data_IF_730730250024
#
_entry.id   IF_730730250024
#
_cell.length_a   1.000
_cell.length_b   1.000
_cell.length_c   1.000
_cell.angle_alpha   90.00
_cell.angle_beta   90.00
_cell.angle_gamma   90.00
#
_symmetry.space_group_name_H-M   'P 1'
#
loop_
_entity.id
_entity.type
_entity.pdbx_description
1 polymer ?
#
# COMPACT_ATOMS: atom_id res chain seq x y z
N UNK A 1 29.54 25.24 23.84
CA UNK A 1 29.49 25.44 25.54
C UNK A 1 28.13 24.88 26.04
N UNK A 2 28.32 23.91 26.84
CA UNK A 2 28.09 24.32 28.57
C UNK A 2 26.49 24.01 29.05
N UNK A 3 26.05 23.28 29.46
CA UNK A 3 25.99 21.85 30.13
C UNK A 3 25.12 21.23 30.30
N UNK A 4 25.05 19.94 30.53
CA UNK A 4 25.84 19.27 32.27
C UNK A 4 25.14 19.61 33.38
N UNK A 5 24.42 18.06 33.99
CA UNK A 5 24.44 17.63 35.23
C UNK A 5 23.27 16.59 35.27
N UNK A 6 23.50 15.49 35.13
CA UNK A 6 24.00 14.60 36.73
C UNK A 6 22.81 14.60 37.62
N UNK A 7 22.32 12.93 37.48
CA UNK A 7 21.35 12.40 38.30
C UNK A 7 21.91 12.22 39.89
N UNK A 8 20.53 11.77 40.35
CA UNK A 8 20.96 10.98 41.99
C UNK A 8 19.81 9.84 42.01
N UNK A 9 20.28 8.75 42.02
CA UNK A 9 19.50 7.78 42.56
C UNK A 9 19.49 7.63 44.10
N UNK A 10 18.44 7.09 44.78
CA UNK A 10 18.24 6.96 45.80
C UNK A 10 17.08 6.35 46.45
N UNK A 11 15.88 5.66 47.10
CA UNK A 11 16.46 4.01 47.16
C UNK A 11 15.03 4.07 48.03
N UNK A 12 14.52 2.74 48.01
CA UNK A 12 13.61 2.04 49.33
C UNK A 12 12.35 2.51 50.10
N UNK A 13 11.50 1.85 49.24
CA UNK A 13 10.74 1.04 50.60
C UNK A 13 9.47 1.71 51.39
N UNK A 14 8.19 1.23 50.95
CA UNK A 14 7.11 1.34 51.76
C UNK A 14 5.20 1.06 51.57
N UNK A 15 4.96 -0.49 51.73
CA UNK A 15 3.68 -0.46 51.68
C UNK A 15 3.15 -1.04 52.97
N UNK A 16 2.23 -0.96 53.82
CA UNK A 16 1.01 -1.53 53.18
C UNK A 16 -0.16 -0.57 53.59
N UNK A 17 -1.09 -0.98 52.30
CA UNK A 17 -2.71 -1.39 52.14
C UNK A 17 -3.71 -1.16 53.35
N UNK A 18 -5.18 -0.25 52.39
CA UNK A 18 -6.35 -0.28 52.97
C UNK A 18 -7.13 0.27 51.76
N UNK A 19 -7.66 -1.06 51.32
CA UNK A 19 -9.52 -0.90 50.96
C UNK A 19 -9.74 0.26 50.37
N UNK A 20 -9.90 0.27 49.35
CA UNK A 20 -11.41 0.35 48.31
C UNK A 20 -11.44 -0.59 47.09
N UNK A 21 -11.68 -1.49 47.95
CA UNK A 21 -12.77 -2.50 46.45
C UNK A 21 -14.24 -1.69 46.08
N UNK A 22 -13.77 -0.97 45.41
CA UNK A 22 -15.26 -0.74 44.45
C UNK A 22 -15.22 -2.35 43.43
N UNK A 23 -16.53 -3.02 44.08
CA UNK A 23 -16.94 -3.85 43.18
C UNK A 23 -17.85 -3.45 42.16
N UNK A 24 -17.37 -3.90 40.91
CA UNK A 24 -18.09 -3.41 39.66
C UNK A 24 -19.21 -5.04 39.49
N UNK A 25 -20.49 -4.91 39.44
CA UNK A 25 -21.18 -5.87 38.96
C UNK A 25 -20.84 -5.88 37.56
N UNK A 26 -21.29 -7.45 38.11
CA UNK A 26 -20.70 -8.51 36.56
C UNK A 26 -21.87 -8.53 35.71
N UNK A 27 -22.25 -7.91 35.30
CA UNK A 27 -23.51 -7.63 34.15
C UNK A 27 -23.15 -8.27 33.35
N UNK A 28 -23.14 -10.01 32.93
CA UNK A 28 -22.76 -9.94 31.32
C UNK A 28 -23.40 -9.28 30.23
N UNK A 29 -22.56 -9.39 29.01
CA UNK A 29 -23.08 -9.80 27.92
C UNK A 29 -21.63 -9.14 26.85
N UNK A 30 -20.76 -10.15 26.22
CA UNK A 30 -19.87 -10.59 25.54
C UNK A 30 -19.36 -9.28 24.32
N UNK A 31 -17.98 -9.20 24.24
CA UNK A 31 -17.24 -8.27 23.43
C UNK A 31 -17.94 -8.83 21.63
N UNK A 32 -18.31 -7.97 21.18
CA UNK A 32 -18.96 -8.60 19.53
C UNK A 32 -17.42 -7.94 18.77
N UNK A 33 -16.61 -9.21 18.72
CA UNK A 33 -15.45 -8.76 17.35
C UNK A 33 -16.50 -8.63 16.34
N UNK A 34 -16.04 -7.26 16.14
CA UNK A 34 -16.67 -6.89 14.53
C UNK A 34 -15.53 -7.51 13.81
N UNK A 35 -15.72 -8.73 13.17
CA UNK A 35 -14.90 -8.90 12.00
C UNK A 35 -16.11 -7.66 10.80
N UNK A 36 -14.99 -7.17 10.14
CA UNK A 36 -15.68 -6.23 8.72
C UNK A 36 -15.11 -7.58 8.06
N UNK A 37 -15.71 -8.90 8.01
CA UNK A 37 -15.58 -10.27 7.20
C UNK A 37 -16.27 -9.55 5.96
N UNK A 38 -15.90 -9.40 4.77
CA UNK A 38 -17.03 -9.20 3.53
C UNK A 38 -17.97 -10.40 3.38
N UNK A 39 -18.93 -10.03 3.64
CA UNK A 39 -20.23 -10.56 3.23
C UNK A 39 -20.29 -11.46 2.49
N UNK A 40 -19.56 -11.13 1.47
CA UNK A 40 -19.42 -11.63 -0.37
C UNK A 40 -18.82 -13.34 -0.50
N UNK A 41 -20.13 -13.96 -0.80
CA UNK A 41 -19.63 -15.42 -0.61
C UNK A 41 -19.40 -15.57 -2.18
N UNK A 42 -18.73 -14.51 -2.79
CA UNK A 42 -18.10 -14.63 -3.93
C UNK A 42 -16.62 -14.14 -3.90
N UNK A 43 -15.49 -14.95 -4.31
CA UNK A 43 -14.29 -14.82 -4.55
C UNK A 43 -14.44 -13.31 -5.22
N UNK A 44 -13.77 -11.74 -4.41
CA UNK A 44 -13.46 -10.70 -5.65
C UNK A 44 -12.70 -11.01 -6.49
N UNK A 45 -13.19 -10.81 -7.34
CA UNK A 45 -12.21 -11.19 -8.42
C UNK A 45 -11.55 -9.87 -8.62
N UNK A 46 -10.65 -9.33 -8.04
CA UNK A 46 -9.71 -8.23 -7.92
C UNK A 46 -8.90 -8.08 -9.63
N UNK A 47 -8.60 -9.52 -10.42
CA UNK A 47 -8.29 -9.60 -11.26
C UNK A 47 -8.61 -9.56 -12.69
N UNK A 48 -9.91 -8.89 -12.28
CA UNK A 48 -10.91 -7.53 -13.66
C UNK A 48 -9.51 -7.19 -14.81
N UNK A 49 -9.15 -7.00 -16.15
CA UNK A 49 -8.33 -6.02 -16.61
C UNK A 49 -9.53 -4.91 -16.85
N UNK A 50 -9.00 -4.02 -15.71
CA UNK A 50 -10.03 -2.57 -15.95
C UNK A 50 -9.90 -1.69 -17.23
N UNK A 51 -11.53 -1.96 -18.03
CA UNK A 51 -11.73 -2.10 -18.86
C UNK A 51 -11.55 -1.12 -19.09
N UNK A 52 -11.17 -0.44 -20.49
CA UNK A 52 -11.00 0.91 -21.63
C UNK A 52 -12.19 2.13 -20.72
N UNK A 53 -11.92 2.97 -20.01
CA UNK A 53 -12.54 3.63 -19.34
C UNK A 53 -12.57 5.07 -20.38
N UNK A 54 -13.83 5.52 -20.97
CA UNK A 54 -14.29 6.60 -21.38
C UNK A 54 -13.62 7.74 -21.34
N UNK A 55 -12.59 7.90 -22.48
CA UNK A 55 -11.77 9.11 -21.77
C UNK A 55 -12.95 10.92 -21.62
N UNK A 56 -12.75 10.79 -20.46
CA UNK A 56 -13.52 12.09 -20.14
C UNK A 56 -12.64 13.40 -20.24
N UNK A 57 -13.36 14.39 -20.46
CA UNK A 57 -12.41 15.33 -20.42
C UNK A 57 -11.61 15.56 -18.91
N UNK A 58 -10.20 16.25 -18.66
CA UNK A 58 -9.82 16.77 -17.76
C UNK A 58 -10.67 17.04 -16.37
N UNK A 59 -10.41 17.27 -15.56
CA UNK A 59 -10.78 18.02 -14.28
C UNK A 59 -10.57 19.52 -14.39
N UNK A 60 -10.44 20.44 -14.51
CA UNK A 60 -9.99 21.75 -13.95
C UNK A 60 -9.28 21.74 -13.17
N UNK A 61 -8.29 22.37 -12.73
CA UNK A 61 -8.20 22.91 -11.29
C UNK A 61 -6.21 21.97 -10.81
N UNK A 62 -5.50 21.21 -12.36
CA UNK A 62 -4.37 20.90 -12.35
C UNK A 62 -3.57 20.80 -13.71
N UNK A 63 -2.43 21.55 -13.63
CA UNK A 63 -1.59 21.63 -14.78
C UNK A 63 -1.52 20.37 -15.83
N UNK A 64 -1.63 20.40 -17.11
CA UNK A 64 -1.81 18.73 -18.15
C UNK A 64 -0.63 17.91 -17.69
N UNK A 65 0.38 18.03 -17.53
CA UNK A 65 1.72 17.62 -17.03
C UNK A 65 1.72 17.15 -15.66
N UNK A 66 0.58 17.44 -14.58
CA UNK A 66 0.82 16.36 -13.39
C UNK A 66 -0.43 15.16 -14.17
N UNK A 67 -1.38 15.52 -14.58
CA UNK A 67 -2.10 14.31 -15.30
C UNK A 67 -1.26 13.27 -16.28
N UNK A 68 -0.45 13.62 -16.82
CA UNK A 68 0.23 13.04 -18.05
C UNK A 68 1.56 11.83 -16.89
N UNK A 69 2.21 12.84 -16.02
CA UNK A 69 2.78 12.36 -15.22
C UNK A 69 1.93 11.22 -13.92
N UNK A 70 0.93 11.58 -13.71
CA UNK A 70 -0.02 10.55 -12.79
C UNK A 70 -0.55 9.42 -13.62
N UNK A 71 -0.80 9.51 -14.83
CA UNK A 71 -1.19 8.61 -15.74
C UNK A 71 -0.40 7.37 -16.12
N UNK A 72 1.18 7.88 -16.39
CA UNK A 72 2.20 7.24 -16.65
C UNK A 72 2.41 6.32 -15.50
N UNK A 73 2.56 6.98 -14.13
CA UNK A 73 2.49 6.18 -12.77
C UNK A 73 1.44 5.38 -12.93
N UNK A 74 0.34 5.19 -13.16
CA UNK A 74 -0.57 4.05 -13.30
C UNK A 74 -0.52 3.12 -13.87
N UNK A 75 -0.17 3.40 -15.34
CA UNK A 75 0.45 2.83 -16.33
C UNK A 75 1.47 1.72 -16.24
N UNK A 76 2.66 2.02 -14.88
CA UNK A 76 3.42 1.73 -14.70
C UNK A 76 3.73 0.45 -13.84
N UNK A 77 2.54 1.14 -12.64
CA UNK A 77 1.84 0.17 -11.98
C UNK A 77 1.35 -1.20 -12.44
N UNK A 78 0.38 -0.85 -13.11
CA UNK A 78 -0.46 -1.73 -14.15
C UNK A 78 0.53 -2.89 -14.62
N UNK A 79 1.54 -2.32 -15.39
CA UNK A 79 2.36 -3.38 -15.94
C UNK A 79 3.37 -3.93 -14.57
N UNK A 80 3.59 -3.78 -13.44
CA UNK A 80 4.06 -3.92 -12.53
C UNK A 80 3.67 -5.16 -12.24
N UNK A 81 1.90 -5.16 -11.71
CA UNK A 81 1.11 -6.23 -11.49
C UNK A 81 1.46 -7.36 -12.04
N UNK A 82 0.76 -7.13 -13.57
CA UNK A 82 1.07 -7.96 -14.79
C UNK A 82 2.56 -8.71 -15.24
N UNK A 83 3.75 -8.12 -14.70
CA UNK A 83 4.70 -8.32 -15.02
C UNK A 83 4.88 -9.82 -13.51
N UNK A 84 4.67 -9.29 -12.50
CA UNK A 84 4.31 -10.43 -10.60
C UNK A 84 3.52 -11.35 -11.38
N UNK A 85 2.44 -11.44 -12.08
CA UNK A 85 1.24 -12.12 -12.55
C UNK A 85 2.36 -13.22 -13.33
N UNK A 86 2.87 -12.68 -14.12
CA UNK A 86 3.28 -13.40 -15.46
C UNK A 86 4.83 -13.88 -14.86
N UNK A 87 5.35 -13.90 -13.42
CA UNK A 87 6.40 -14.69 -12.79
C UNK A 87 7.34 -13.73 -13.18
N UNK A 88 7.57 -12.41 -13.76
CA UNK A 88 8.62 -11.72 -13.25
C UNK A 88 8.70 -11.26 -11.98
N UNK A 89 9.51 -11.77 -11.32
CA UNK A 89 10.00 -10.74 -10.07
C UNK A 89 10.77 -10.37 -9.33
N UNK A 90 11.80 -9.88 -10.54
CA UNK A 90 13.01 -9.38 -10.11
C UNK A 90 13.01 -7.90 -11.18
N UNK A 91 13.54 -6.64 -10.60
CA UNK A 91 13.38 -5.89 -11.82
C UNK A 91 14.65 -5.84 -13.16
N UNK A 92 15.39 -7.01 -12.87
CA UNK A 92 16.55 -7.25 -13.37
C UNK A 92 15.96 -8.29 -14.58
N UNK A 93 15.07 -8.95 -14.62
CA UNK A 93 14.15 -9.75 -15.08
C UNK A 93 13.13 -9.03 -16.11
N UNK A 94 12.88 -7.49 -16.15
CA UNK A 94 11.74 -6.73 -16.14
C UNK A 94 12.16 -6.02 -17.06
N UNK A 95 13.34 -6.52 -18.21
CA UNK A 95 14.06 -5.49 -19.60
C UNK A 95 12.90 -5.23 -20.37
N UNK A 96 13.62 -3.34 -20.92
CA UNK A 96 11.71 -3.03 -21.76
C UNK A 96 11.65 -4.25 -22.67
N UNK A 97 12.54 -5.38 -23.11
CA UNK A 97 11.88 -5.49 -24.57
C UNK A 97 10.68 -6.54 -23.58
N UNK A 98 10.82 -6.87 -22.52
CA UNK A 98 9.78 -7.92 -21.29
C UNK A 98 8.31 -7.13 -21.31
N UNK A 99 8.89 -6.11 -20.61
CA UNK A 99 7.38 -4.85 -20.44
C UNK A 99 6.99 -4.70 -21.67
N UNK A 100 7.41 -4.50 -22.43
CA UNK A 100 6.68 -3.93 -23.69
C UNK A 100 5.96 -5.01 -24.68
N UNK A 101 6.55 -6.45 -24.28
CA UNK A 101 5.91 -7.68 -24.92
C UNK A 101 4.96 -8.04 -23.44
N UNK A 102 4.77 -7.96 -22.48
CA UNK A 102 3.85 -7.91 -21.80
C UNK A 102 2.69 -6.91 -21.85
N UNK A 103 2.90 -5.48 -22.30
CA UNK A 103 1.83 -4.51 -22.73
C UNK A 103 1.44 -5.16 -23.72
N UNK A 104 1.70 -5.93 -24.61
CA UNK A 104 1.18 -6.32 -25.88
C UNK A 104 -0.32 -7.14 -25.25
N UNK A 105 0.77 -8.16 -24.58
CA UNK A 105 -0.24 -9.34 -23.94
C UNK A 105 -1.54 -8.71 -23.17
N UNK A 106 -1.27 -8.10 -22.67
CA UNK A 106 -2.09 -7.36 -21.69
C UNK A 106 -3.58 -6.14 -22.61
N UNK A 107 -3.23 -5.79 -23.87
CA UNK A 107 -3.51 -5.12 -24.73
C UNK A 107 -3.27 -3.72 -23.87
N UNK A 108 -2.29 -3.07 -23.60
CA UNK A 108 -2.04 -2.11 -23.32
C UNK A 108 -1.16 -1.14 -24.11
N UNK A 109 -1.00 -0.03 -24.50
CA UNK A 109 -0.48 0.49 -25.52
C UNK A 109 0.92 0.49 -25.20
N UNK A 110 1.91 0.39 -25.81
CA UNK A 110 3.78 0.23 -25.66
C UNK A 110 4.07 1.51 -24.54
N UNK A 111 4.96 1.07 -23.62
CA UNK A 111 5.41 2.17 -22.66
C UNK A 111 6.91 2.58 -23.44
N UNK A 112 6.54 4.66 -22.72
CA UNK A 112 7.73 4.54 -23.29
C UNK A 112 8.96 4.31 -22.27
N UNK A 113 10.38 4.79 -22.26
CA UNK A 113 11.40 3.85 -21.71
C UNK A 113 11.56 4.86 -19.89
N UNK A 114 11.17 5.98 -19.83
CA UNK A 114 10.64 6.90 -18.56
C UNK A 114 9.77 5.75 -18.07
N UNK A 115 8.72 5.06 -18.89
CA UNK A 115 7.11 4.31 -18.06
C UNK A 115 8.38 3.03 -17.49
N UNK A 116 9.32 2.45 -18.48
CA UNK A 116 9.91 1.19 -18.21
C UNK A 116 10.79 1.43 -17.19
N UNK A 117 11.34 2.54 -16.56
CA UNK A 117 12.28 2.81 -15.52
C UNK A 117 11.31 2.84 -14.70
N UNK A 118 9.86 3.88 -14.12
CA UNK A 118 9.06 3.74 -13.15
C UNK A 118 8.61 2.09 -13.18
N UNK A 119 8.15 1.41 -13.61
CA UNK A 119 7.96 0.15 -13.97
C UNK A 119 9.44 -0.98 -13.09
N UNK A 120 10.58 -1.22 -13.28
CA UNK A 120 11.86 -1.59 -12.57
C UNK A 120 11.45 -0.45 -11.13
N UNK A 121 11.23 0.49 -10.94
CA UNK A 121 11.20 1.10 -9.84
C UNK A 121 10.41 0.19 -9.11
N UNK A 122 8.94 0.68 -9.17
CA UNK A 122 7.77 -0.24 -8.54
C UNK A 122 8.56 -1.45 -8.08
N UNK A 123 9.33 -2.07 -8.56
CA UNK A 123 9.61 -3.46 -8.56
C UNK A 123 10.73 -3.68 -7.28
N UNK A 124 11.35 -2.73 -7.03
CA UNK A 124 12.20 -2.66 -6.12
C UNK A 124 11.97 -1.99 -4.85
N UNK A 125 10.77 -1.17 -4.84
CA UNK A 125 10.65 -0.93 -3.78
C UNK A 125 9.41 -1.95 -3.10
N UNK A 126 8.84 -2.86 -3.09
CA UNK A 126 8.01 -3.82 -2.64
C UNK A 126 8.36 -4.56 -1.91
N UNK A 127 9.24 -4.32 -1.13
CA UNK A 127 9.82 -4.90 0.48
C UNK A 127 9.49 -4.29 1.03
#
# INVERSE_FOLDING_TARGET
>A
MFEGIAGVVVDLGGRPDRDRRMSVPAAALKPKPLPTQSTAKRPVLLDMPCAPVEKRPLPPGRPREWYVTHNRRLKAMRLAIALLDSGVYLPNQARDATIRSTAELIGVHPPSDITCHMVRAFMRYNR
#
